data_IF_624566714106
#
_entry.id   IF_624566714106
#
_cell.length_a   1.000
_cell.length_b   1.000
_cell.length_c   1.000
_cell.angle_alpha   90.00
_cell.angle_beta   90.00
_cell.angle_gamma   90.00
#
_symmetry.space_group_name_H-M   'P 1'
#
loop_
_entity.id
_entity.type
_entity.pdbx_description
1 polymer ?
#
# COMPACT_ATOMS: atom_id res chain seq x y z
N UNK A 1 -5.41 6.67 -9.56
CA UNK A 1 -6.37 6.43 -7.73
C UNK A 1 -5.84 7.01 -6.87
N UNK A 2 -5.94 8.26 -5.78
CA UNK A 2 -5.72 8.71 -4.28
C UNK A 2 -5.27 7.41 -3.64
N UNK A 3 -4.65 7.51 -2.95
CA UNK A 3 -3.85 6.79 -1.33
C UNK A 3 -3.97 7.65 -0.50
N UNK A 4 -4.56 6.88 0.74
CA UNK A 4 -4.75 7.69 1.78
C UNK A 4 -3.70 6.39 2.93
N UNK A 5 -3.09 7.34 3.99
CA UNK A 5 -1.96 6.92 4.91
C UNK A 5 -2.87 5.72 6.05
N UNK A 6 -2.54 4.91 6.14
CA UNK A 6 -3.02 4.01 7.71
C UNK A 6 -1.91 4.08 8.05
N UNK A 7 -2.09 3.05 9.63
CA UNK A 7 -0.67 2.38 10.19
C UNK A 7 -1.78 1.50 10.97
N UNK A 8 -0.80 -0.12 11.33
CA UNK A 8 -1.19 -1.06 11.59
C UNK A 8 -0.06 -1.43 12.75
N UNK A 9 -0.79 -1.91 14.04
CA UNK A 9 -0.14 -1.93 15.20
C UNK A 9 0.18 -3.31 15.12
N UNK A 10 1.46 -4.06 15.13
CA UNK A 10 1.90 -5.49 14.81
C UNK A 10 3.13 -6.01 15.52
N UNK A 11 2.85 -6.63 16.41
CA UNK A 11 3.89 -7.02 17.54
C UNK A 11 4.71 -6.10 18.47
N UNK A 12 3.92 -4.87 18.79
CA UNK A 12 4.13 -3.45 19.33
C UNK A 12 4.63 -2.71 18.36
N UNK A 13 5.12 -3.03 17.19
CA UNK A 13 5.56 -1.74 16.48
C UNK A 13 4.63 -0.76 15.32
N UNK A 14 4.73 0.52 15.22
CA UNK A 14 3.43 0.81 14.46
C UNK A 14 3.98 0.83 12.67
N UNK A 15 3.67 0.16 11.80
CA UNK A 15 3.43 0.03 10.47
C UNK A 15 3.20 0.76 9.46
N UNK A 16 3.49 1.92 8.94
CA UNK A 16 2.90 2.87 7.88
C UNK A 16 2.71 2.21 6.68
N UNK A 17 1.43 1.98 6.17
CA UNK A 17 0.85 1.15 4.99
C UNK A 17 0.08 3.14 4.55
N UNK A 18 0.13 2.51 2.85
CA UNK A 18 -0.64 3.31 1.70
C UNK A 18 -1.90 2.07 1.47
N UNK A 19 -3.08 2.53 1.42
CA UNK A 19 -4.37 1.48 0.57
C UNK A 19 -5.08 2.79 -0.06
N UNK A 20 -5.71 2.00 -1.37
CA UNK A 20 -6.44 2.52 -2.14
C UNK A 20 -6.74 1.20 -2.80
N UNK A 21 -8.32 1.97 -3.58
CA UNK A 21 -9.10 1.24 -4.10
C UNK A 21 -10.21 0.72 -3.02
N UNK A 22 -10.66 -0.66 -3.59
CA UNK A 22 -11.40 -1.57 -3.09
C UNK A 22 -11.47 -3.12 -4.15
N UNK A 23 -12.00 -4.51 -3.22
CA UNK A 23 -11.90 -5.90 -3.82
C UNK A 23 -11.01 -6.32 -2.86
N UNK A 24 -10.82 -7.66 -3.35
CA UNK A 24 -9.62 -9.02 -3.46
C UNK A 24 -8.05 -7.95 -2.90
N UNK A 25 -7.46 -8.01 -1.66
CA UNK A 25 -6.45 -7.26 -1.58
C UNK A 25 -5.00 -7.99 -2.54
N UNK A 26 -4.69 -6.49 -3.08
CA UNK A 26 -2.84 -6.75 -3.91
C UNK A 26 -2.20 -6.25 -3.02
N UNK A 27 -0.94 -6.98 -1.95
CA UNK A 27 -0.09 -6.74 -1.41
C UNK A 27 1.36 -6.11 -2.12
N UNK A 28 2.29 -5.07 -2.02
CA UNK A 28 2.83 -4.68 -2.56
C UNK A 28 3.82 -4.41 -1.51
N UNK A 29 5.14 -5.27 -1.72
CA UNK A 29 6.25 -5.05 -0.51
C UNK A 29 7.60 -4.58 -1.47
N UNK A 30 8.17 -3.55 -0.44
CA UNK A 30 9.05 -2.75 -1.02
C UNK A 30 9.97 -3.67 -0.25
N UNK A 31 11.32 -3.28 -0.98
CA UNK A 31 12.36 -3.51 -0.61
C UNK A 31 13.62 -2.55 -0.13
N UNK A 32 14.82 -2.99 0.33
CA UNK A 32 16.21 -2.19 0.60
C UNK A 32 16.25 -1.31 -0.03
N UNK A 33 16.88 -0.25 0.03
CA UNK A 33 16.35 0.91 0.89
C UNK A 33 15.05 1.61 0.64
N UNK A 34 13.85 1.08 0.61
CA UNK A 34 12.78 1.50 -0.22
C UNK A 34 11.67 1.72 0.88
N UNK A 35 10.91 2.40 0.74
CA UNK A 35 9.14 2.12 1.48
C UNK A 35 7.89 2.00 0.49
N UNK A 36 6.94 2.13 1.03
CA UNK A 36 5.62 2.29 -0.03
C UNK A 36 5.23 3.58 -0.89
N UNK A 37 6.73 4.50 -0.90
CA UNK A 37 6.78 5.28 -1.86
C UNK A 37 7.09 4.76 -3.38
N UNK A 38 7.93 3.83 -3.22
CA UNK A 38 8.42 3.03 -4.05
C UNK A 38 7.02 2.91 -5.57
N UNK A 39 5.98 2.57 -4.90
CA UNK A 39 4.87 2.37 -5.25
C UNK A 39 3.94 3.11 -5.97
N UNK A 40 4.54 4.40 -5.45
CA UNK A 40 3.56 5.62 -5.93
C UNK A 40 3.22 5.91 -7.10
N UNK A 41 3.64 5.36 -8.31
CA UNK A 41 3.45 5.27 -10.11
C UNK A 41 3.21 3.80 -10.55
N UNK A 42 3.05 2.97 -9.47
CA UNK A 42 2.59 1.71 -9.71
C UNK A 42 1.02 1.76 -9.03
N UNK A 43 0.42 2.06 -8.59
CA UNK A 43 -0.52 2.05 -7.74
C UNK A 43 -1.65 3.18 -8.43
N UNK A 44 -1.65 3.70 -9.01
CA UNK A 44 -2.54 4.30 -10.12
C UNK A 44 -2.90 3.42 -11.08
N UNK A 45 -1.80 2.39 -11.86
CA UNK A 45 -2.16 1.75 -12.97
C UNK A 45 -3.25 0.15 -12.69
N UNK A 46 -2.93 0.12 -10.78
CA UNK A 46 -4.29 -0.90 -10.63
C UNK A 46 -5.60 -0.73 -10.22
N UNK A 47 -5.81 0.44 -10.65
CA UNK A 47 -7.01 1.23 -10.31
C UNK A 47 -8.14 0.18 -11.00
N UNK A 48 -9.06 -0.56 -10.25
CA UNK A 48 -10.39 -1.06 -10.71
C UNK A 48 -9.76 -2.83 -10.52
N UNK A 49 -8.91 -3.08 -10.18
CA UNK A 49 -7.93 -4.52 -9.96
C UNK A 49 -8.52 -5.05 -8.74
N UNK A 50 -8.22 -4.21 -7.35
CA UNK A 50 -8.60 -4.79 -6.04
C UNK A 50 -8.17 -3.47 -5.23
N UNK A 51 -7.78 -3.68 -4.15
CA UNK A 51 -7.68 -3.44 -2.68
C UNK A 51 -6.31 -3.04 -2.43
N UNK A 52 -5.68 -2.25 -3.25
CA UNK A 52 -3.98 -2.04 -2.54
C UNK A 52 -3.47 -1.40 -1.41
N UNK A 53 -2.81 -2.20 -0.89
CA UNK A 53 -1.81 -2.09 0.08
C UNK A 53 -0.40 -2.39 -0.10
N UNK A 54 0.31 -0.91 0.18
CA UNK A 54 1.71 -0.82 0.09
C UNK A 54 2.18 -0.08 1.15
#
# INVERSE_FOLDING_TARGET
MPTTQHFADVNGKRIAYLEAGRGDPIVLLHGNPTSSYLWRNIIPTLEGCGRVIA
#
